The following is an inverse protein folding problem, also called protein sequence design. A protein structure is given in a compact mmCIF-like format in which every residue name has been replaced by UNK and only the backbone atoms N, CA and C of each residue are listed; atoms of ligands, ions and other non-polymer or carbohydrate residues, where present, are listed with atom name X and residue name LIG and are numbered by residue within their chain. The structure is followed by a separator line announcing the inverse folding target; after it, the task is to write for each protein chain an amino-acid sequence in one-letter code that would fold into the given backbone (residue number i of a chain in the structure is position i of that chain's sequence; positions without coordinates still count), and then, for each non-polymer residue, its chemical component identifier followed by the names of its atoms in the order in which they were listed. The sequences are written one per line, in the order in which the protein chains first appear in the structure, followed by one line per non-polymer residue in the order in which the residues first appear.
data_IF_576035886132
#
_entry.id   IF_576035886132
#
_cell.length_a   1.000
_cell.length_b   1.000
_cell.length_c   1.000
_cell.angle_alpha   90.00
_cell.angle_beta   90.00
_cell.angle_gamma   90.00
#
_symmetry.space_group_name_H-M   'P 1'
#
loop_
_entity.id
_entity.type
_entity.pdbx_description
1 polymer ?
#
# COMPACT_ATOMS: atom_id res chain seq x y z
N UNK A 1 2.16 -32.37 -11.29
CA UNK A 1 1.48 -31.07 -11.82
C UNK A 1 2.19 -29.85 -11.20
N UNK A 2 2.12 -29.08 -11.61
CA UNK A 2 2.64 -27.26 -12.14
C UNK A 2 2.52 -26.74 -10.92
N UNK A 3 2.99 -26.34 -10.02
CA UNK A 3 2.53 -25.45 -8.63
C UNK A 3 1.61 -24.43 -9.56
N UNK A 4 1.62 -24.05 -10.71
CA UNK A 4 0.64 -23.01 -11.13
C UNK A 4 -0.31 -23.36 -12.37
N UNK A 5 -0.64 -24.09 -12.27
CA UNK A 5 -1.42 -24.82 -12.98
C UNK A 5 -2.90 -25.51 -11.98
N UNK A 6 -2.54 -25.35 -10.80
CA UNK A 6 -3.37 -25.54 -9.67
C UNK A 6 -4.66 -24.81 -9.39
N UNK A 7 -6.09 -24.82 -9.73
CA UNK A 7 -6.95 -23.97 -9.47
C UNK A 7 -6.83 -22.59 -8.50
N UNK A 8 -6.49 -23.41 -7.06
CA UNK A 8 -6.37 -22.87 -6.53
C UNK A 8 -5.30 -21.51 -6.48
N UNK A 9 -4.18 -22.35 -6.40
CA UNK A 9 -3.02 -21.26 -6.41
C UNK A 9 -3.42 -20.14 -7.67
N UNK A 10 -4.14 -20.44 -8.59
CA UNK A 10 -4.58 -19.45 -9.75
C UNK A 10 -5.52 -18.59 -9.08
N UNK A 11 -6.67 -18.94 -8.31
CA UNK A 11 -7.32 -18.05 -8.22
C UNK A 11 -6.43 -17.34 -6.60
N UNK A 12 -5.94 -17.59 -5.78
CA UNK A 12 -5.19 -16.78 -4.47
C UNK A 12 -4.19 -15.80 -5.32
N UNK A 13 -3.53 -16.55 -6.48
CA UNK A 13 -3.09 -15.17 -7.05
C UNK A 13 -3.93 -14.13 -7.77
N UNK A 14 -4.85 -14.30 -8.21
CA UNK A 14 -5.55 -13.49 -9.09
C UNK A 14 -5.98 -12.33 -7.50
N UNK A 15 -6.65 -13.12 -6.51
CA UNK A 15 -6.71 -12.07 -5.42
C UNK A 15 -6.09 -11.22 -4.91
N UNK A 16 -4.87 -11.93 -4.59
CA UNK A 16 -3.41 -11.71 -4.45
C UNK A 16 -3.10 -10.04 -4.87
N UNK A 17 -3.17 -10.57 -6.46
CA UNK A 17 -2.96 -9.76 -7.83
C UNK A 17 -4.16 -8.31 -7.18
N UNK A 18 -5.50 -8.53 -7.77
CA UNK A 18 -6.26 -7.82 -7.36
C UNK A 18 -6.03 -6.62 -5.89
N UNK A 19 -5.71 -7.40 -4.64
CA UNK A 19 -5.98 -6.63 -3.83
C UNK A 19 -4.51 -5.83 -3.73
N UNK A 20 -3.31 -6.18 -4.49
CA UNK A 20 -1.78 -5.21 -4.54
C UNK A 20 -2.54 -4.18 -5.34
N UNK A 21 -3.46 -3.86 -6.05
CA UNK A 21 -4.06 -2.91 -6.79
C UNK A 21 -5.24 -1.83 -6.51
N UNK A 22 -5.61 -2.65 -5.88
CA UNK A 22 -7.08 -1.95 -5.38
C UNK A 22 -7.07 -1.42 -3.78
N UNK A 23 -5.95 -2.22 -3.29
CA UNK A 23 -5.77 -0.85 -1.72
C UNK A 23 -5.12 0.07 -1.94
N UNK A 24 -4.09 0.20 -2.58
CA UNK A 24 -3.50 1.60 -2.71
C UNK A 24 -4.31 2.44 -3.66
N UNK A 25 -5.19 2.41 -4.26
CA UNK A 25 -5.64 2.52 -5.02
C UNK A 25 -7.23 3.83 -4.00
N UNK A 26 -7.75 2.70 -3.37
CA UNK A 26 -8.76 3.04 -2.20
C UNK A 26 -7.37 3.90 -1.09
N UNK A 27 -6.41 3.63 -1.10
CA UNK A 27 -5.59 4.60 0.10
C UNK A 27 -5.50 5.91 -0.44
N UNK A 28 -5.03 6.21 -1.52
CA UNK A 28 -4.57 7.35 -2.87
C UNK A 28 -5.68 8.17 -2.77
N UNK A 29 -6.94 7.75 -3.19
CA UNK A 29 -8.40 8.32 -3.46
C UNK A 29 -8.73 9.02 -1.64
N UNK A 30 -8.82 8.26 -1.20
CA UNK A 30 -9.14 8.42 0.83
C UNK A 30 -8.31 9.84 1.22
N UNK A 31 -7.05 9.73 1.17
CA UNK A 31 -6.17 10.93 1.51
C UNK A 31 -5.80 11.76 0.39
N UNK A 32 -6.76 11.47 -0.77
CA UNK A 32 -6.90 12.66 -1.76
C UNK A 32 -7.63 13.65 -1.23
N UNK A 33 -8.51 12.96 -1.09
CA UNK A 33 -9.99 13.44 -0.66
C UNK A 33 -10.12 14.11 0.55
N UNK A 34 -8.78 13.51 1.89
CA UNK A 34 -8.87 14.70 3.02
C UNK A 34 -8.10 15.97 2.22
N UNK A 35 -7.00 15.68 1.65
CA UNK A 35 -6.04 16.79 1.02
C UNK A 35 -6.79 18.05 0.55
N UNK A 36 -8.14 17.24 -0.35
CA UNK A 36 -8.46 18.16 -1.22
C UNK A 36 -9.89 18.90 -0.26
N UNK A 37 -10.23 18.68 0.68
CA UNK A 37 -11.13 19.16 1.96
C UNK A 37 -10.48 20.30 2.55
N UNK A 38 -9.22 19.59 2.98
CA UNK A 38 -8.66 20.63 4.02
C UNK A 38 -8.07 21.88 3.14
N UNK A 39 -7.59 21.93 1.93
CA UNK A 39 -7.07 22.73 0.60
C UNK A 39 -8.86 23.88 0.54
N UNK A 40 -9.63 23.64 0.62
CA UNK A 40 -11.08 24.43 0.59
C UNK A 40 -11.02 25.12 1.41
N UNK A 41 -10.95 23.98 2.67
CA UNK A 41 -11.51 25.05 3.84
C UNK A 41 -10.49 26.24 4.05
N UNK A 42 -9.16 26.17 3.73
CA UNK A 42 -7.99 26.77 4.43
C UNK A 42 -8.62 27.95 2.81
N UNK A 43 -8.82 27.96 1.79
CA UNK A 43 -8.94 28.94 1.06
C UNK A 43 -10.44 29.55 1.32
N UNK A 44 -11.02 29.00 1.95
CA UNK A 44 -12.22 29.53 2.35
C UNK A 44 -12.29 30.69 3.83
N UNK A 45 -10.95 30.66 4.78
CA UNK A 45 -10.55 31.38 6.35
C UNK A 45 -9.49 31.94 5.54
N UNK A 46 -8.68 31.92 4.64
CA UNK A 46 -7.51 32.65 4.33
C UNK A 46 -7.25 33.18 2.73
N UNK A 47 -8.09 33.57 2.22
CA UNK A 47 -8.35 33.77 0.91
C UNK A 47 -6.65 34.04 -0.01
N UNK A 48 -6.22 35.35 0.91
CA UNK A 48 -4.59 35.94 0.86
C UNK A 48 -3.72 34.62 0.28
N UNK A 49 -3.98 33.27 0.69
CA UNK A 49 -3.21 31.84 0.78
C UNK A 49 -3.26 31.12 -0.35
N UNK A 50 -4.85 31.66 -1.22
CA UNK A 50 -5.42 30.41 -1.91
C UNK A 50 -4.00 30.36 -3.21
N UNK A 51 -3.22 29.00 -2.85
CA UNK A 51 -2.41 28.43 -3.61
C UNK A 51 -3.13 28.11 -4.83
N UNK A 52 -2.82 27.95 -6.15
CA UNK A 52 -3.31 27.10 -7.17
C UNK A 52 -2.43 25.71 -7.03
N UNK A 53 -3.54 24.63 -6.99
CA UNK A 53 -3.01 23.16 -6.91
C UNK A 53 -4.08 22.73 -8.25
N UNK A 54 -3.13 21.79 -9.35
CA UNK A 54 -3.35 20.73 -10.17
C UNK A 54 -4.19 19.98 -8.98
N UNK A 55 -5.28 19.53 -9.40
CA UNK A 55 -6.35 18.23 -8.45
C UNK A 55 -5.49 16.95 -9.26
N UNK A 56 -5.22 16.92 -10.52
CA UNK A 56 -4.75 15.57 -11.05
C UNK A 56 -3.79 15.16 -10.73
N UNK A 57 -2.48 16.23 -10.13
CA UNK A 57 -1.07 16.41 -9.87
C UNK A 57 -0.81 15.68 -8.68
N UNK A 58 -2.21 16.17 -7.80
CA UNK A 58 -2.13 15.91 -6.39
C UNK A 58 -2.59 14.54 -6.21
N UNK A 59 -3.67 13.83 -7.13
CA UNK A 59 -3.95 12.41 -6.74
C UNK A 59 -2.91 11.91 -7.61
N UNK A 60 -2.43 12.22 -8.77
CA UNK A 60 -1.09 11.02 -9.60
C UNK A 60 0.09 11.12 -8.08
N UNK A 61 0.65 11.86 -7.51
CA UNK A 61 1.27 11.84 -6.32
C UNK A 61 0.98 10.83 -5.37
N UNK A 62 -0.60 11.14 -4.72
CA UNK A 62 -0.83 10.12 -3.54
C UNK A 62 -0.63 8.76 -4.50
N UNK A 63 -1.80 8.57 -5.50
CA UNK A 63 -1.43 7.11 -6.27
C UNK A 63 -0.03 7.17 -6.17
N UNK A 64 0.93 7.68 -6.82
CA UNK A 64 2.00 7.17 -6.87
C UNK A 64 2.77 6.28 -5.95
N UNK A 65 2.92 7.74 -4.09
CA UNK A 65 3.03 7.49 -3.36
C UNK A 65 2.37 6.00 -2.46
N UNK A 66 1.30 5.90 -3.02
CA UNK A 66 0.77 4.67 -2.32
C UNK A 66 1.57 3.38 -2.58
N UNK A 67 1.21 3.36 -4.28
CA UNK A 67 1.48 1.79 -4.80
C UNK A 67 2.50 1.64 -4.77
N UNK A 68 3.88 2.34 -4.55
CA UNK A 68 5.24 2.04 -4.49
C UNK A 68 5.23 1.55 -2.84
N UNK A 69 4.79 2.28 -1.95
CA UNK A 69 5.22 2.45 -0.88
C UNK A 69 4.28 0.62 -0.12
N UNK A 70 3.13 0.53 -0.46
CA UNK A 70 2.36 -0.66 -0.56
C UNK A 70 2.97 -2.05 -1.27
N UNK A 71 2.94 -1.41 -2.64
CA UNK A 71 4.23 -3.07 -3.63
C UNK A 71 5.16 -3.40 -3.04
N UNK A 72 6.06 -2.27 -2.33
CA UNK A 72 7.76 -2.31 -2.27
C UNK A 72 7.68 -2.87 -0.70
N UNK A 73 6.78 -2.56 0.74
CA UNK A 73 6.54 -2.96 1.91
C UNK A 73 5.95 -4.64 1.59
N UNK A 74 4.74 -4.71 0.89
CA UNK A 74 4.14 -6.29 0.63
C UNK A 74 4.74 -7.26 0.00
N UNK A 75 5.88 -6.86 -1.00
CA UNK A 75 6.97 -7.57 -1.35
C UNK A 75 8.34 -7.77 -0.36
N UNK A 76 8.94 -6.95 0.62
CA UNK A 76 9.62 -7.00 1.59
C UNK A 76 9.22 -7.83 2.91
N UNK A 77 8.18 -8.45 2.70
CA UNK A 77 7.31 -8.52 4.07
C UNK A 77 7.25 -10.16 3.66
N UNK A 78 6.80 -10.26 2.43
CA UNK A 78 6.57 -11.45 2.12
C UNK A 78 7.18 -12.12 1.78
N UNK A 79 8.15 -11.81 0.62
CA UNK A 79 9.49 -12.97 0.52
C UNK A 79 10.31 -13.30 1.07
N UNK A 80 10.96 -12.82 2.10
CA UNK A 80 11.57 -13.12 3.51
C UNK A 80 11.03 -14.14 3.95
N UNK A 81 9.63 -14.30 4.47
CA UNK A 81 9.23 -15.46 5.10
C UNK A 81 8.82 -15.92 4.15
N UNK A 82 8.32 -16.28 3.22
CA UNK A 82 7.90 -17.42 1.80
C UNK A 82 9.80 -18.22 1.69
N UNK A 83 11.14 -17.65 1.92
CA UNK A 83 11.94 -18.16 1.19
C UNK A 83 12.48 -18.67 2.62
N UNK A 84 12.51 -18.15 3.98
CA UNK A 84 12.97 -18.93 4.81
C UNK A 84 12.27 -20.17 5.63
N UNK A 85 10.67 -19.93 5.42
CA UNK A 85 10.01 -21.20 5.31
C UNK A 85 10.39 -22.29 3.60
N UNK A 86 10.66 -21.88 2.91
CA UNK A 86 11.13 -22.91 2.02
C UNK A 86 12.17 -23.80 2.31
N UNK A 87 13.36 -22.54 2.49
CA UNK A 87 14.77 -23.01 2.94
C UNK A 87 14.73 -24.17 4.06
N UNK A 88 13.87 -23.43 5.14
CA UNK A 88 13.92 -24.62 6.02
C UNK A 88 13.29 -25.95 5.88
N UNK A 89 12.27 -25.76 5.12
CA UNK A 89 11.18 -27.10 4.68
C UNK A 89 12.46 -28.57 3.83
N UNK A 90 13.20 -27.53 3.10
CA UNK A 90 14.49 -28.29 2.10
C UNK A 90 15.59 -28.88 3.29
N UNK A 91 15.61 -28.17 4.43
CA UNK A 91 16.25 -28.22 5.44
C UNK A 91 15.99 -29.63 6.06
N UNK A 92 14.59 -29.57 6.61
CA UNK A 92 14.06 -30.88 7.45
C UNK A 92 13.96 -31.94 6.56
N UNK A 93 14.26 -31.88 5.58
CA UNK A 93 13.44 -32.84 4.25
C UNK A 93 11.71 -33.37 4.76
N UNK A 94 11.03 -32.32 5.10
CA UNK A 94 9.69 -32.05 5.08
C UNK A 94 8.89 -31.69 3.94
N UNK A 95 7.74 -32.21 3.41
CA UNK A 95 7.37 -32.15 2.01
C UNK A 95 6.23 -31.38 2.74
N UNK A 96 6.15 -30.09 2.87
CA UNK A 96 5.12 -28.93 2.89
C UNK A 96 4.08 -28.86 1.89
N UNK A 97 2.72 -28.84 1.98
CA UNK A 97 2.03 -27.89 0.56
C UNK A 97 2.63 -26.52 0.57
N UNK A 98 2.65 -26.11 -0.33
CA UNK A 98 3.15 -24.81 -1.48
C UNK A 98 2.09 -23.34 -1.07
N UNK A 99 0.71 -23.89 -0.97
CA UNK A 99 -0.68 -23.35 -0.54
C UNK A 99 -0.58 -22.56 0.61
N UNK A 100 -0.57 -23.13 1.70
CA UNK A 100 -0.49 -22.41 3.02
C UNK A 100 0.57 -21.63 3.68
N UNK A 101 1.97 -21.63 2.48
CA UNK A 101 2.98 -20.69 3.02
C UNK A 101 2.52 -19.42 1.88
N UNK A 102 1.88 -19.58 0.85
CA UNK A 102 2.00 -18.75 -0.16
C UNK A 102 0.29 -17.74 0.74
N UNK A 103 -0.58 -18.84 1.53
CA UNK A 103 -1.12 -17.63 1.73
C UNK A 103 -1.00 -17.30 3.03
N UNK A 104 -0.33 -17.70 3.79
CA UNK A 104 0.74 -17.04 5.37
C UNK A 104 1.39 -15.69 4.52
N UNK A 105 2.27 -16.19 3.63
CA UNK A 105 3.11 -14.67 2.98
C UNK A 105 2.25 -13.54 2.50
N UNK A 106 0.93 -14.08 1.53
CA UNK A 106 0.47 -13.16 0.98
C UNK A 106 -0.98 -11.95 2.37
N UNK A 107 -1.01 -12.60 3.48
CA UNK A 107 -1.49 -12.22 4.23
C UNK A 107 -0.67 -11.31 5.24
N UNK A 108 0.93 -12.09 5.66
CA UNK A 108 1.61 -11.05 6.33
C UNK A 108 1.99 -9.50 5.25
N UNK A 109 2.25 -9.98 4.46
CA UNK A 109 2.87 -8.73 2.97
C UNK A 109 1.62 -7.66 2.92
N UNK A 110 0.15 -8.14 2.51
CA UNK A 110 -0.79 -7.16 2.86
C UNK A 110 -1.57 -6.52 4.01
N UNK A 111 -0.95 -7.25 4.97
CA UNK A 111 -0.92 -6.71 6.40
C UNK A 111 -0.33 -5.12 6.48
N UNK A 112 1.23 -5.84 6.25
CA UNK A 112 2.33 -4.82 6.58
C UNK A 112 2.25 -3.80 5.53
N UNK A 113 1.64 -4.21 4.22
CA UNK A 113 1.76 -2.72 3.31
C UNK A 113 0.59 -2.01 3.33
N UNK A 114 -0.91 -2.48 4.29
CA UNK A 114 -1.67 -1.71 4.71
C UNK A 114 -0.92 -0.84 5.51
N UNK A 115 -0.33 -1.30 6.67
CA UNK A 115 0.16 -0.65 7.99
C UNK A 115 1.08 0.35 7.87
N UNK A 116 1.77 0.05 6.65
CA UNK A 116 3.14 0.91 5.93
C UNK A 116 2.51 2.47 5.02
N UNK A 117 1.58 1.77 4.44
CA UNK A 117 1.07 2.84 3.57
C UNK A 117 0.06 3.57 4.07
N UNK A 118 -0.43 3.22 5.39
CA UNK A 118 -1.28 4.38 6.35
C UNK A 118 -0.84 5.12 6.90
N UNK A 119 0.14 4.52 7.48
CA UNK A 119 0.96 5.10 8.17
C UNK A 119 2.14 6.29 7.40
N UNK A 120 2.26 5.84 6.78
CA UNK A 120 2.84 7.02 5.30
C UNK A 120 2.67 8.15 4.75
N UNK A 121 1.13 7.56 4.18
CA UNK A 121 0.58 8.62 3.84
C UNK A 121 -0.51 9.55 4.73
N UNK A 122 -0.47 9.16 6.19
CA UNK A 122 -0.88 9.76 7.25
C UNK A 122 0.06 10.69 7.82
N UNK A 123 1.53 10.44 7.98
CA UNK A 123 2.63 11.36 7.87
C UNK A 123 2.58 12.03 6.72
N UNK A 124 2.70 12.03 5.60
CA UNK A 124 2.66 12.53 4.65
C UNK A 124 1.60 13.75 4.46
N UNK A 125 0.33 13.30 4.47
CA UNK A 125 -0.71 14.37 4.83
C UNK A 125 -0.60 15.67 6.25
N UNK A 126 0.34 15.02 6.88
CA UNK A 126 0.01 16.13 8.38
C UNK A 126 1.27 16.92 8.15
N UNK A 127 2.69 16.45 6.85
CA UNK A 127 4.01 17.26 6.87
C UNK A 127 3.07 18.37 5.77
N UNK A 128 2.84 17.79 4.77
CA UNK A 128 1.94 19.35 4.25
C UNK A 128 0.91 19.54 4.81
N UNK A 129 0.36 19.90 5.53
CA UNK A 129 -0.89 20.55 6.46
C UNK A 129 0.42 21.57 7.60
N UNK A 130 1.44 21.09 8.13
CA UNK A 130 2.64 21.85 8.81
C UNK A 130 3.07 22.76 7.64
N UNK A 131 3.24 22.79 6.43
CA UNK A 131 3.92 23.62 5.62
C UNK A 131 2.37 24.55 4.92
N UNK A 132 1.32 24.49 5.18
CA UNK A 132 0.29 25.41 5.07
C UNK A 132 -0.10 26.15 6.47
N UNK A 133 0.74 25.95 7.44
CA UNK A 133 -0.14 27.13 8.23
C UNK A 133 1.27 27.57 8.65
N UNK A 134 0.54 29.08 8.67
CA UNK A 134 1.53 30.29 8.76
C UNK A 134 2.58 30.29 9.89
N UNK A 135 4.24 30.25 9.76
CA UNK A 135 5.04 30.13 10.40
C UNK A 135 4.83 31.86 11.40
N UNK A 136 4.37 31.41 12.69
CA UNK A 136 4.37 32.73 13.61
C UNK A 136 5.60 33.61 14.07
#
# INVERSE_FOLDING_TARGET
MDAFSDPQVSQLLYYAGGALILLPLMFAAYFYWQRVRKIHYLAEKHPEQEQEYHFWLLFGDYLSCSLLVFIATALCASLPLLGAVYLGTQLAQVTISLAPILLVGAAVGLLAGCYTTLKFLYAKTNYEESLLLPTM
#
